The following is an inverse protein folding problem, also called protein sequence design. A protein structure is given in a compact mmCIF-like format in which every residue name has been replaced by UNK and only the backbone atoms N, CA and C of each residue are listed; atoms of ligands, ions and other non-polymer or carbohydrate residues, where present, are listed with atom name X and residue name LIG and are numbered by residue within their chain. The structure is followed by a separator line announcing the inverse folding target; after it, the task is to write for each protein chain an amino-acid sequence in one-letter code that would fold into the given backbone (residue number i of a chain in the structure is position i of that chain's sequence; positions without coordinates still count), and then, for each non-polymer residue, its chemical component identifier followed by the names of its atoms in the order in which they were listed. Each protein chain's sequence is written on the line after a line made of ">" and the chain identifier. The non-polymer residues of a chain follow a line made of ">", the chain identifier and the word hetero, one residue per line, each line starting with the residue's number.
data_IF_162965467639
#
_entry.id   IF_162965467639
#
_cell.length_a   1.000
_cell.length_b   1.000
_cell.length_c   1.000
_cell.angle_alpha   90.00
_cell.angle_beta   90.00
_cell.angle_gamma   90.00
#
_symmetry.space_group_name_H-M   'P 1'
#
loop_
_entity.id
_entity.type
_entity.pdbx_description
1 polymer ?
#
# COMPACT_ATOMS: atom_id res chain seq x y z
N UNK A 1 -23.88 4.20 8.86
CA UNK A 1 -23.20 4.84 7.56
C UNK A 1 -23.58 6.26 8.13
N UNK A 2 -22.43 7.02 8.06
CA UNK A 2 -22.06 8.37 8.11
C UNK A 2 -22.49 9.02 6.67
N UNK A 3 -23.19 10.04 6.61
CA UNK A 3 -23.23 10.38 5.40
C UNK A 3 -22.42 10.75 4.82
N UNK A 4 -22.21 10.99 3.48
CA UNK A 4 -21.08 11.50 2.78
C UNK A 4 -20.04 12.53 2.74
N UNK A 5 -21.53 13.74 3.21
CA UNK A 5 -21.16 15.05 3.40
C UNK A 5 -20.57 14.87 5.12
N UNK A 6 -21.07 14.48 5.88
CA UNK A 6 -20.40 13.66 7.06
C UNK A 6 -19.12 13.18 7.24
N UNK A 7 -18.82 12.30 6.49
CA UNK A 7 -17.37 12.02 6.35
C UNK A 7 -16.83 12.85 6.03
N UNK A 8 -16.74 13.01 4.71
CA UNK A 8 -15.40 14.69 4.64
C UNK A 8 -15.59 15.40 5.56
N UNK A 9 -16.48 15.97 6.25
CA UNK A 9 -16.26 16.85 6.94
C UNK A 9 -15.68 16.20 8.50
N UNK A 10 -16.17 15.29 9.07
CA UNK A 10 -14.87 14.27 9.90
C UNK A 10 -13.26 14.27 9.83
N UNK A 11 -13.42 13.87 8.33
CA UNK A 11 -12.30 13.33 7.72
C UNK A 11 -11.09 14.92 7.76
N UNK A 12 -11.50 15.60 7.31
CA UNK A 12 -11.03 17.05 7.45
C UNK A 12 -10.22 17.33 8.42
N UNK A 13 -11.61 17.22 9.93
CA UNK A 13 -10.65 17.52 11.10
C UNK A 13 -9.81 16.56 11.71
N UNK A 14 -9.79 15.36 11.17
CA UNK A 14 -8.61 13.97 11.25
C UNK A 14 -7.52 14.58 10.77
N UNK A 15 -7.49 15.03 9.73
CA UNK A 15 -6.02 15.38 8.86
C UNK A 15 -5.31 16.70 9.91
N UNK A 16 -6.22 17.07 10.02
CA UNK A 16 -5.33 18.45 10.79
C UNK A 16 -3.64 17.85 11.89
N UNK A 17 -3.56 16.82 12.40
CA UNK A 17 -2.67 16.35 13.00
C UNK A 17 -1.74 15.87 11.81
N UNK A 18 -1.98 15.43 10.32
CA UNK A 18 -1.14 14.69 9.50
C UNK A 18 -0.18 16.39 9.11
N UNK A 19 1.06 15.42 8.54
CA UNK A 19 1.92 16.32 8.13
C UNK A 19 1.08 17.16 6.46
N UNK A 20 1.08 18.28 6.42
CA UNK A 20 0.58 19.22 5.42
C UNK A 20 0.83 18.58 3.87
N UNK A 21 1.52 18.30 3.59
CA UNK A 21 2.05 17.87 2.39
C UNK A 21 1.42 16.61 2.30
N UNK A 22 0.85 16.02 2.95
CA UNK A 22 0.29 14.21 2.74
C UNK A 22 -1.54 14.45 2.81
N UNK A 23 -1.77 15.84 3.34
CA UNK A 23 -3.58 16.01 3.55
C UNK A 23 -4.05 15.79 2.04
N UNK A 24 -3.58 16.80 0.93
CA UNK A 24 -4.15 16.23 -0.86
C UNK A 24 -4.33 15.47 -0.53
N UNK A 25 -3.71 14.11 -0.55
CA UNK A 25 -3.45 12.96 -1.12
C UNK A 25 -4.38 12.22 -0.55
N UNK A 26 -4.27 12.08 0.79
CA UNK A 26 -5.59 11.17 1.33
C UNK A 26 -7.05 11.81 1.17
N UNK A 27 -7.06 13.45 1.00
CA UNK A 27 -8.53 13.88 0.19
C UNK A 27 -8.69 13.31 -0.68
N UNK A 28 -7.46 13.32 -1.42
CA UNK A 28 -8.36 12.93 -2.84
C UNK A 28 -8.47 11.27 -3.32
N UNK A 29 -7.55 10.35 -2.23
CA UNK A 29 -8.07 9.09 -2.59
C UNK A 29 -9.40 8.81 -1.79
N UNK A 30 -9.60 9.64 -0.29
CA UNK A 30 -11.37 9.18 0.09
C UNK A 30 -12.34 10.00 -0.87
N UNK A 31 -12.08 10.84 -1.72
CA UNK A 31 -13.48 11.42 -2.93
C UNK A 31 -13.40 10.06 -3.89
N UNK A 32 -12.00 9.65 -4.45
CA UNK A 32 -11.98 8.34 -5.54
C UNK A 32 -13.15 7.23 -4.89
N UNK A 33 -13.28 7.41 -3.70
CA UNK A 33 -13.82 5.98 -2.67
C UNK A 33 -12.65 4.83 -2.55
N UNK A 34 -11.31 5.17 -1.80
CA UNK A 34 -10.62 4.19 -1.75
C UNK A 34 -10.93 3.20 -0.47
N UNK A 35 -11.17 4.31 0.78
CA UNK A 35 -11.67 3.90 1.83
C UNK A 35 -13.03 3.18 2.39
N UNK A 36 -13.60 3.70 1.21
CA UNK A 36 -15.59 2.97 1.64
C UNK A 36 -15.42 1.35 2.07
N UNK A 37 -14.51 0.20 2.01
CA UNK A 37 -15.24 -0.68 2.37
C UNK A 37 -14.97 -0.90 4.18
N UNK A 38 -14.16 0.19 4.34
CA UNK A 38 -14.11 -0.04 5.89
C UNK A 38 -15.57 0.67 6.83
N UNK A 39 -16.46 0.93 6.43
CA UNK A 39 -17.66 1.15 6.87
C UNK A 39 -18.76 0.11 7.03
N UNK A 40 -18.46 -1.31 6.77
CA UNK A 40 -19.30 -2.51 7.01
C UNK A 40 -19.80 -2.80 8.43
N UNK A 41 -20.46 -2.09 9.13
CA UNK A 41 -20.37 -2.53 10.76
C UNK A 41 -20.38 -3.60 11.38
N UNK A 42 -19.27 -4.39 12.16
CA UNK A 42 -19.64 -5.59 12.63
C UNK A 42 -18.93 -4.65 14.67
N UNK A 43 -20.01 -4.30 15.46
CA UNK A 43 -19.58 -4.44 16.63
C UNK A 43 -18.36 -4.83 17.60
N UNK A 44 -18.57 -6.17 16.93
CA UNK A 44 -17.30 -6.89 17.82
C UNK A 44 -16.25 -7.23 17.17
N UNK A 45 -15.50 -6.17 16.30
CA UNK A 45 -14.21 -6.80 15.93
C UNK A 45 -13.49 -5.42 16.36
N UNK A 46 -12.23 -5.65 16.76
CA UNK A 46 -11.61 -4.11 17.41
C UNK A 46 -10.82 -3.30 16.16
N UNK A 47 -10.72 -4.24 15.13
CA UNK A 47 -10.32 -3.33 13.51
C UNK A 47 -11.34 -2.27 13.21
N UNK A 48 -11.79 -1.41 13.90
CA UNK A 48 -12.89 -0.39 13.55
C UNK A 48 -11.00 0.55 12.46
N UNK A 49 -10.96 -0.44 11.32
CA UNK A 49 -9.81 0.42 10.51
C UNK A 49 -10.25 1.78 9.75
N UNK A 50 -9.85 2.88 10.32
CA UNK A 50 -11.02 4.26 9.35
C UNK A 50 -9.42 4.80 8.80
N UNK A 51 -9.84 5.54 7.87
CA UNK A 51 -8.81 6.87 7.18
C UNK A 51 -9.11 7.88 8.31
N UNK A 52 -10.30 7.84 9.31
CA UNK A 52 -10.60 8.99 10.08
C UNK A 52 -9.59 8.94 11.30
N UNK A 53 -8.45 8.22 11.79
CA UNK A 53 -7.85 8.33 12.33
C UNK A 53 -6.26 7.76 12.05
N UNK A 54 -5.70 9.05 11.07
CA UNK A 54 -4.82 8.89 10.11
C UNK A 54 -3.65 9.13 10.83
N UNK A 55 -3.25 9.04 11.89
CA UNK A 55 -1.98 8.72 12.91
C UNK A 55 -1.34 7.13 13.70
N UNK A 56 -2.74 6.75 13.38
CA UNK A 56 -2.94 5.27 13.83
C UNK A 56 -2.04 4.16 12.89
N UNK A 57 -0.97 3.11 13.37
CA UNK A 57 -0.43 2.50 12.59
C UNK A 57 -1.49 1.72 11.89
N UNK A 58 -0.96 1.99 10.69
CA UNK A 58 -2.12 0.67 9.52
C UNK A 58 -1.06 -0.77 9.79
N UNK A 59 -2.24 -2.03 9.69
CA UNK A 59 -2.13 -3.54 9.67
C UNK A 59 -1.85 -4.02 8.28
N UNK A 60 -1.02 -5.03 7.81
CA UNK A 60 -0.82 -5.44 6.84
C UNK A 60 -2.50 -5.59 6.14
N UNK A 61 -3.41 -6.15 6.23
CA UNK A 61 -4.64 -6.71 6.16
C UNK A 61 -5.21 -5.03 5.46
N UNK A 62 -5.25 -3.94 6.34
CA UNK A 62 -5.79 -2.66 5.90
C UNK A 62 -4.93 -2.40 4.29
N UNK A 63 -3.95 -2.32 4.92
CA UNK A 63 -2.77 -1.91 3.58
C UNK A 63 -2.89 -2.58 2.15
N UNK A 64 -3.33 -3.99 2.25
CA UNK A 64 -3.63 -4.43 1.09
C UNK A 64 -5.27 -4.40 0.40
N UNK A 65 -5.92 -3.81 0.98
CA UNK A 65 -7.70 -3.53 0.87
C UNK A 65 -7.14 -2.07 0.21
N UNK A 66 -6.39 -1.36 0.48
CA UNK A 66 -6.05 0.22 -0.26
C UNK A 66 -5.56 -0.19 -1.17
N UNK A 67 -4.40 -0.76 -1.31
CA UNK A 67 -3.64 -1.02 -2.25
C UNK A 67 -4.68 -1.42 -3.60
N UNK A 68 -5.15 -2.44 -3.29
CA UNK A 68 -5.95 -3.22 -4.02
C UNK A 68 -7.26 -1.99 -4.69
N UNK A 69 -7.81 -1.56 -3.98
CA UNK A 69 -8.75 -0.65 -4.05
C UNK A 69 -8.01 0.92 -4.91
N UNK A 70 -7.29 1.46 -3.94
CA UNK A 70 -6.63 2.69 -4.72
C UNK A 70 -5.87 2.37 -6.49
N UNK A 71 -5.67 1.18 -6.75
CA UNK A 71 -5.17 0.51 -7.89
C UNK A 71 -6.26 0.65 -8.97
N UNK A 72 -7.28 -0.31 -8.52
CA UNK A 72 -8.30 -0.43 -9.36
C UNK A 72 -9.59 0.41 -9.72
N UNK A 73 -9.68 1.45 -8.37
CA UNK A 73 -10.50 2.92 -8.48
C UNK A 73 -9.69 3.70 -9.55
N UNK A 74 -8.10 3.78 -9.33
CA UNK A 74 -7.37 4.71 -10.31
C UNK A 74 -7.38 4.24 -12.07
N UNK A 75 -7.07 2.71 -11.98
CA UNK A 75 -7.24 1.95 -13.51
C UNK A 75 -8.58 1.64 -13.68
N UNK A 76 -9.62 2.35 -13.31
CA UNK A 76 -11.29 1.80 -13.51
C UNK A 76 -11.52 1.76 -14.91
N UNK A 77 -10.83 2.48 -16.08
CA UNK A 77 -11.04 2.18 -17.35
C UNK A 77 -10.17 1.39 -17.88
N UNK A 78 -9.27 0.76 -17.35
CA UNK A 78 -8.02 -0.16 -17.93
C UNK A 78 -8.05 -1.33 -16.94
N UNK A 79 -8.70 -2.27 -17.19
CA UNK A 79 -8.84 -3.56 -16.52
C UNK A 79 -7.38 -4.25 -16.97
N UNK A 80 -6.32 -4.27 -17.59
CA UNK A 80 -5.54 -4.98 -17.38
C UNK A 80 -4.50 -4.31 -16.60
N UNK A 81 -4.71 -3.74 -16.04
CA UNK A 81 -3.73 -2.90 -14.96
C UNK A 81 -5.02 -3.32 -13.39
N UNK A 82 -5.69 -3.95 -13.22
CA UNK A 82 -6.46 -4.25 -12.32
C UNK A 82 -5.76 -5.32 -11.27
N UNK A 83 -5.86 -5.42 -10.23
CA UNK A 83 -5.38 -6.25 -9.37
C UNK A 83 -6.96 -7.59 -9.14
N UNK A 84 -6.33 -8.60 -9.81
CA UNK A 84 -7.54 -9.36 -9.45
C UNK A 84 -7.98 -9.36 -7.76
N UNK A 85 -8.78 -10.15 -7.93
CA UNK A 85 -9.15 -10.57 -6.57
C UNK A 85 -9.32 -12.38 -6.38
N UNK A 86 -9.07 -12.84 -5.73
CA UNK A 86 -9.10 -14.72 -5.58
C UNK A 86 -10.63 -15.26 -5.61
N UNK A 87 -10.87 -15.95 -5.89
CA UNK A 87 -12.09 -16.77 -6.05
C UNK A 87 -12.63 -17.31 -4.62
N UNK A 88 -13.71 -17.63 -4.20
CA UNK A 88 -14.04 -18.27 -2.92
C UNK A 88 -13.38 -19.57 -2.81
N UNK A 89 -13.24 -20.04 -4.17
CA UNK A 89 -13.29 -21.41 -3.64
C UNK A 89 -11.83 -21.99 -3.83
N UNK A 90 -10.57 -20.77 -4.01
CA UNK A 90 -9.59 -21.51 -4.23
C UNK A 90 -8.85 -21.70 -2.95
N UNK A 91 -8.07 -22.51 -2.90
CA UNK A 91 -7.20 -22.74 -1.65
C UNK A 91 -6.24 -21.92 -1.49
N UNK A 92 -6.63 -21.58 0.57
CA UNK A 92 -5.85 -20.74 0.76
C UNK A 92 -4.31 -20.63 0.50
N UNK A 93 -3.34 -19.44 0.65
CA UNK A 93 -1.87 -19.82 0.14
C UNK A 93 -1.28 -19.85 1.70
N UNK A 94 -2.12 -18.61 2.48
CA UNK A 94 -1.10 -18.83 3.87
C UNK A 94 -2.42 -19.55 5.18
N UNK A 95 -1.53 -19.84 6.23
CA UNK A 95 -2.57 -20.56 6.82
C UNK A 95 -2.68 -19.90 7.48
N UNK A 96 -2.84 -18.42 7.73
CA UNK A 96 -3.54 -17.70 8.83
C UNK A 96 -4.46 -16.94 8.03
N UNK A 97 -4.61 -16.95 6.74
CA UNK A 97 -5.79 -16.43 5.71
C UNK A 97 -6.49 -17.47 5.76
N UNK A 98 -7.64 -18.16 6.47
CA UNK A 98 -8.49 -18.91 5.73
C UNK A 98 -9.98 -18.15 4.81
N UNK A 99 -10.26 -19.41 4.03
CA UNK A 99 -11.50 -18.80 3.45
C UNK A 99 -12.58 -17.84 4.01
N UNK A 100 -12.77 -17.82 5.18
CA UNK A 100 -13.21 -16.84 5.64
C UNK A 100 -12.97 -16.09 6.11
N UNK A 101 -12.07 -15.36 6.24
CA UNK A 101 -11.31 -14.09 6.54
C UNK A 101 -12.20 -13.12 5.62
N UNK A 102 -12.61 -12.25 5.93
CA UNK A 102 -13.17 -10.79 5.06
C UNK A 102 -12.07 -10.45 4.19
N UNK A 103 -11.10 -10.68 4.74
CA UNK A 103 -9.51 -10.30 3.59
C UNK A 103 -8.96 -11.39 2.77
N UNK A 104 -9.82 -12.78 3.13
CA UNK A 104 -9.40 -13.45 2.32
C UNK A 104 -8.90 -12.98 0.66
N UNK A 105 -9.92 -12.60 -0.33
CA UNK A 105 -10.05 -12.65 -1.39
C UNK A 105 -8.65 -11.70 -1.69
N UNK A 106 -8.49 -10.32 -1.21
CA UNK A 106 -7.64 -9.47 -1.60
C UNK A 106 -6.34 -10.04 -1.22
N UNK A 107 -6.29 -10.35 -0.21
CA UNK A 107 -4.72 -11.09 0.04
C UNK A 107 -4.14 -11.93 -0.47
N UNK A 108 -5.41 -12.76 -0.82
CA UNK A 108 -5.09 -14.22 -1.43
C UNK A 108 -4.28 -13.40 -2.94
N UNK A 109 -5.34 -13.08 -3.71
CA UNK A 109 -5.11 -12.09 -4.95
C UNK A 109 -3.92 -11.11 -5.37
N UNK A 110 -3.64 -10.88 -4.11
CA UNK A 110 -2.59 -10.43 -4.10
C UNK A 110 -1.37 -11.34 -4.09
N UNK A 111 -1.10 -12.44 -3.57
CA UNK A 111 -0.08 -13.53 -3.23
C UNK A 111 -0.30 -14.21 -4.39
N UNK A 112 -1.16 -14.41 -5.08
CA UNK A 112 -1.56 -15.20 -6.98
C UNK A 112 -0.78 -14.13 -7.83
N UNK A 113 -1.09 -12.91 -7.83
CA UNK A 113 -0.12 -11.75 -8.44
C UNK A 113 1.12 -11.83 -8.64
N UNK A 114 2.02 -12.54 -7.19
CA UNK A 114 3.28 -12.42 -7.06
C UNK A 114 3.42 -10.85 -6.50
N UNK A 115 2.56 -10.02 -6.37
CA UNK A 115 2.60 -8.81 -5.86
C UNK A 115 2.83 -8.34 -3.52
N UNK A 116 3.00 -9.89 -3.47
CA UNK A 116 3.00 -10.13 -2.16
C UNK A 116 4.03 -10.92 -1.63
N UNK A 117 4.48 -11.42 -0.87
CA UNK A 117 5.57 -12.44 -0.48
C UNK A 117 5.05 -13.75 -0.19
N UNK A 118 5.01 -14.69 -0.80
CA UNK A 118 4.39 -16.00 -0.46
C UNK A 118 5.10 -17.73 -0.91
N UNK A 119 4.40 -18.83 -0.64
CA UNK A 119 5.23 -19.46 -1.49
C UNK A 119 4.92 -19.47 -3.02
N UNK A 120 4.37 -18.88 -3.56
CA UNK A 120 4.26 -18.71 -5.09
C UNK A 120 5.14 -18.08 -5.49
N UNK A 121 6.02 -16.75 -4.60
CA UNK A 121 6.71 -15.95 -5.05
C UNK A 121 8.15 -16.96 -4.98
N UNK A 122 8.45 -18.18 -4.72
CA UNK A 122 9.57 -18.97 -4.18
C UNK A 122 9.95 -18.47 -2.86
N UNK A 123 9.22 -17.97 -1.81
CA UNK A 123 9.63 -17.75 -0.61
C UNK A 123 9.13 -18.85 0.41
N UNK A 124 9.56 -20.05 0.26
CA UNK A 124 8.77 -21.29 0.71
C UNK A 124 8.56 -21.02 2.51
N UNK A 125 9.50 -19.67 3.06
CA UNK A 125 9.32 -19.83 4.54
C UNK A 125 7.83 -19.15 4.60
N UNK A 126 7.45 -18.24 3.88
CA UNK A 126 6.13 -17.03 4.22
C UNK A 126 5.31 -18.28 4.06
N UNK A 127 5.04 -18.64 5.00
CA UNK A 127 4.09 -19.75 5.10
C UNK A 127 2.80 -18.86 6.00
N UNK A 128 2.83 -17.96 6.49
CA UNK A 128 1.57 -16.69 6.89
C UNK A 128 1.84 -15.61 6.73
N UNK A 129 0.73 -15.17 6.30
CA UNK A 129 1.02 -13.34 5.66
C UNK A 129 0.64 -12.51 6.89
N UNK A 130 0.73 -12.99 8.16
CA UNK A 130 -0.05 -11.81 9.49
C UNK A 130 -0.78 -10.99 9.40
N UNK A 131 -2.07 -11.17 9.11
CA UNK A 131 -2.85 -9.89 8.67
C UNK A 131 -3.34 -8.39 9.53
N UNK A 132 -2.89 -9.28 10.71
CA UNK A 132 -2.88 -7.83 11.46
C UNK A 132 -2.09 -7.62 12.50
N UNK A 133 -0.32 -8.42 11.89
CA UNK A 133 0.92 -7.14 12.21
C UNK A 133 0.59 -5.73 11.61
N UNK A 134 1.48 -4.98 11.85
CA UNK A 134 1.69 -3.68 11.65
C UNK A 134 2.39 -3.58 10.73
N UNK A 135 2.02 -2.85 9.31
CA UNK A 135 3.02 -3.00 8.26
C UNK A 135 4.28 -1.95 8.68
N UNK A 136 5.32 -2.25 7.76
CA UNK A 136 6.98 -1.84 7.84
C UNK A 136 6.90 -1.17 6.71
N UNK A 137 8.15 -0.07 6.76
CA UNK A 137 8.40 0.50 5.58
C UNK A 137 8.94 -0.26 3.93
N UNK A 138 9.62 -1.66 5.01
CA UNK A 138 9.92 -2.41 2.86
C UNK A 138 9.07 -2.71 3.03
N UNK A 139 8.08 -3.27 3.97
CA UNK A 139 6.47 -4.38 3.11
C UNK A 139 6.11 -3.11 2.72
N UNK A 140 5.71 -1.52 2.57
CA UNK A 140 5.05 -0.76 1.76
C UNK A 140 5.14 -0.75 0.80
N UNK A 141 6.64 -0.71 0.50
CA UNK A 141 7.51 -0.03 -0.74
C UNK A 141 7.57 -1.53 -1.34
N UNK A 142 8.42 -3.04 -0.85
CA UNK A 142 7.88 -3.57 -1.78
C UNK A 142 6.63 -4.22 -2.64
N UNK A 143 5.40 -3.71 -1.74
CA UNK A 143 4.23 -4.02 -2.07
C UNK A 143 4.07 -3.13 -3.39
N UNK A 144 4.42 -1.63 -3.06
CA UNK A 144 3.87 -0.82 -3.73
C UNK A 144 4.60 -0.59 -5.00
N UNK A 145 5.85 -0.41 -5.42
CA UNK A 145 6.55 0.02 -6.04
C UNK A 145 6.75 -1.40 -7.72
N UNK A 146 6.28 -2.56 -7.34
CA UNK A 146 5.82 -3.61 -8.39
C UNK A 146 4.86 -3.28 -9.40
N UNK A 147 4.08 -1.63 -8.90
CA UNK A 147 2.64 -1.82 -9.60
C UNK A 147 2.75 -0.16 -10.08
N UNK A 148 3.93 0.49 -9.60
CA UNK A 148 4.45 1.26 -10.45
C UNK A 148 5.04 1.51 -11.96
N UNK A 149 5.99 0.28 -12.02
CA UNK A 149 6.43 -0.01 -13.20
C UNK A 149 5.85 -1.25 -13.73
N UNK A 150 5.66 -2.10 -13.29
CA UNK A 150 4.39 -3.49 -14.33
C UNK A 150 5.50 -4.20 -15.41
N UNK A 151 6.71 -4.27 -14.62
CA UNK A 151 7.86 -4.49 -15.48
C UNK A 151 9.05 -5.19 -14.27
N UNK A 152 9.57 -6.14 -14.69
CA UNK A 152 10.65 -6.68 -13.79
C UNK A 152 11.74 -5.81 -13.13
N UNK A 153 11.93 -5.75 -11.95
CA UNK A 153 12.74 -4.54 -11.45
C UNK A 153 13.73 -4.86 -11.41
N UNK A 154 15.02 -4.01 -11.30
CA UNK A 154 16.34 -4.14 -11.45
C UNK A 154 17.22 -4.95 -10.47
N UNK A 155 18.32 -5.71 -10.84
CA UNK A 155 19.03 -6.53 -9.98
C UNK A 155 19.38 -5.10 -8.74
N UNK A 156 19.23 -5.51 -7.60
CA UNK A 156 19.59 -5.01 -6.34
C UNK A 156 20.81 -5.41 -5.70
N UNK A 157 21.72 -5.05 -5.19
CA UNK A 157 22.80 -5.03 -3.77
C UNK A 157 22.77 -3.86 -2.94
N UNK A 158 22.69 -4.10 -2.09
CA UNK A 158 23.22 -3.27 -0.91
C UNK A 158 24.19 -2.25 -1.34
N UNK A 159 25.13 -2.16 -2.39
CA UNK A 159 25.80 -1.11 -3.00
C UNK A 159 25.22 -0.36 -3.94
N UNK A 160 24.33 -0.79 -4.51
CA UNK A 160 23.84 0.26 -5.61
C UNK A 160 22.54 0.72 -4.81
N UNK A 161 21.78 0.60 -3.64
CA UNK A 161 20.82 1.21 -2.90
C UNK A 161 21.41 2.12 -2.27
N UNK A 162 22.72 1.79 -1.69
CA UNK A 162 23.75 2.71 -0.68
C UNK A 162 23.54 4.12 -1.82
N UNK A 163 24.37 3.45 -2.50
CA UNK A 163 24.66 4.85 -3.72
C UNK A 163 23.28 5.60 -4.21
N UNK A 164 22.37 5.14 -4.30
CA UNK A 164 20.96 5.98 -4.96
C UNK A 164 20.20 6.53 -3.68
N UNK A 165 20.64 6.16 -2.52
CA UNK A 165 19.83 6.68 -1.36
C UNK A 165 20.52 7.31 -0.33
N UNK A 166 22.36 7.36 -0.06
CA UNK A 166 22.95 7.12 0.88
C UNK A 166 22.16 6.96 2.23
N UNK A 167 21.62 5.89 2.19
CA UNK A 167 20.80 5.44 3.62
C UNK A 167 22.17 4.70 4.56
N UNK A 168 22.19 5.30 5.94
CA UNK A 168 23.04 4.56 6.34
C UNK A 168 23.16 3.21 6.81
N UNK A 169 21.40 2.54 6.54
CA UNK A 169 20.93 1.54 7.68
C UNK A 169 20.43 0.87 6.25
N UNK A 170 21.15 0.60 5.13
CA UNK A 170 20.80 0.11 3.84
C UNK A 170 20.93 -1.34 4.37
N UNK A 171 21.68 -1.69 5.24
CA UNK A 171 22.08 -3.06 5.52
C UNK A 171 21.41 -4.23 6.04
N UNK A 172 20.42 -3.33 6.63
CA UNK A 172 19.08 -3.65 7.73
C UNK A 172 17.96 -4.07 6.63
N UNK A 173 17.90 -3.44 5.43
CA UNK A 173 16.61 -3.64 4.55
C UNK A 173 16.91 -5.17 3.77
N UNK A 174 15.30 -5.70 3.99
CA UNK A 174 15.24 -6.50 3.31
C UNK A 174 15.65 -6.92 2.09
N UNK A 175 16.71 -8.27 2.00
CA UNK A 175 16.90 -8.10 0.34
C UNK A 175 15.75 -8.91 -0.75
N UNK A 176 14.71 -8.91 -0.12
CA UNK A 176 13.71 -8.94 -1.10
C UNK A 176 13.04 -7.61 -1.20
N UNK A 177 13.33 -6.78 -0.57
CA UNK A 177 12.95 -4.75 -0.87
C UNK A 177 13.88 -4.23 -1.09
N UNK A 178 15.35 -4.74 -1.57
CA UNK A 178 16.28 -4.03 -1.95
C UNK A 178 15.86 -3.47 -3.35
N UNK A 179 14.95 -4.43 -4.37
CA UNK A 179 15.35 -4.00 -5.81
C UNK A 179 13.98 -2.95 -5.84
N UNK A 180 12.94 -3.43 -4.99
CA UNK A 180 12.06 -1.88 -4.94
C UNK A 180 12.72 -0.71 -4.19
N UNK A 181 13.14 -0.50 -3.34
CA UNK A 181 13.53 0.67 -2.73
C UNK A 181 14.78 0.92 -4.12
N UNK A 182 15.50 0.21 -4.28
CA UNK A 182 16.63 0.74 -5.62
C UNK A 182 15.59 1.38 -6.68
N UNK A 183 14.55 0.25 -7.44
CA UNK A 183 13.66 1.10 -8.41
C UNK A 183 13.09 1.96 -8.11
N UNK A 184 12.29 2.53 -6.61
CA UNK A 184 11.89 4.01 -6.35
C UNK A 184 12.38 5.30 -6.35
N UNK A 185 13.76 5.01 -6.27
CA UNK A 185 14.81 5.86 -6.57
C UNK A 185 15.26 6.42 -7.72
N UNK A 186 14.97 6.33 -8.45
CA UNK A 186 15.15 6.46 -9.89
C UNK A 186 13.59 6.40 -10.31
N UNK A 187 12.67 6.56 -9.77
CA UNK A 187 11.16 7.20 -10.03
C UNK A 187 10.95 8.90 -9.84
N UNK A 188 10.70 9.49 -10.71
CA UNK A 188 10.77 11.12 -10.30
C UNK A 188 9.16 11.12 -9.37
N UNK A 189 8.36 10.14 -9.37
CA UNK A 189 7.36 9.75 -8.60
C UNK A 189 7.38 9.00 -7.46
N UNK A 190 8.86 8.87 -6.95
CA UNK A 190 8.96 7.80 -5.50
C UNK A 190 8.69 7.85 -4.54
N UNK A 191 7.97 7.09 -4.32
CA UNK A 191 7.29 7.48 -2.73
C UNK A 191 8.11 7.11 -1.68
N UNK A 192 9.18 6.61 -1.50
CA UNK A 192 9.76 7.48 -0.36
C UNK A 192 9.81 8.44 -0.06
N UNK A 193 10.27 9.18 -1.05
CA UNK A 193 10.01 10.65 -1.25
C UNK A 193 9.13 11.40 -0.74
N UNK A 194 7.77 11.00 -1.41
CA UNK A 194 6.51 11.80 -1.22
C UNK A 194 6.41 11.53 0.52
N UNK A 195 6.22 10.09 1.07
CA UNK A 195 5.77 9.83 2.39
C UNK A 195 6.76 10.25 3.43
N UNK A 196 8.03 10.12 3.03
CA UNK A 196 9.08 10.24 4.51
C UNK A 196 10.08 11.67 4.07
N UNK A 197 9.75 12.16 2.95
CA UNK A 197 10.96 13.24 2.63
C UNK A 197 12.44 13.13 2.71
N UNK A 198 13.26 14.15 2.65
CA UNK A 198 14.28 13.59 2.72
C UNK A 198 14.74 12.96 3.90
N UNK A 199 15.04 11.58 4.31
CA UNK A 199 15.78 10.80 5.12
C UNK A 199 17.28 10.50 4.53
N UNK A 200 17.72 10.48 5.59
CA UNK A 200 19.25 9.00 5.49
C UNK A 200 19.31 8.01 6.33
N UNK A 201 18.19 7.52 6.92
CA UNK A 201 17.81 6.48 7.54
C UNK A 201 16.20 5.73 7.03
N UNK A 202 16.44 4.91 6.13
CA UNK A 202 15.00 4.28 5.76
C UNK A 202 14.18 3.51 7.07
N UNK A 203 14.86 2.87 7.71
CA UNK A 203 13.97 2.72 9.04
C UNK A 203 13.30 0.99 8.71
N UNK A 204 14.03 0.52 7.47
CA UNK A 204 12.98 -0.39 7.52
C UNK A 204 11.43 -1.16 7.79
N UNK A 205 12.23 -1.65 9.44
CA UNK A 205 11.21 -2.25 10.52
C UNK A 205 10.20 -0.97 10.99
N UNK A 206 10.22 0.36 10.65
CA UNK A 206 9.16 1.35 11.69
C UNK A 206 8.15 1.14 10.63
N UNK A 207 7.20 1.12 11.81
CA UNK A 207 5.84 0.74 11.27
C UNK A 207 5.23 1.94 10.79
N UNK A 208 4.46 1.91 9.95
CA UNK A 208 3.77 2.99 8.79
C UNK A 208 2.18 3.43 9.62
N UNK A 209 2.27 4.59 9.17
CA UNK A 209 0.70 5.24 10.03
C UNK A 209 0.09 4.71 8.57
N UNK A 210 -1.18 4.88 8.76
CA UNK A 210 -2.77 5.16 8.00
C UNK A 210 -2.22 6.19 7.00
N UNK A 211 -1.93 7.79 7.30
CA UNK A 211 -2.26 8.85 6.61
C UNK A 211 -0.65 8.56 5.95
N UNK A 212 0.62 7.81 6.02
CA UNK A 212 1.73 7.52 5.03
C UNK A 212 1.49 6.43 4.52
N UNK A 213 0.74 5.52 4.91
CA UNK A 213 0.05 4.66 3.82
C UNK A 213 -0.84 4.80 2.91
N UNK A 214 -1.55 5.60 3.08
CA UNK A 214 -2.57 6.03 2.12
C UNK A 214 -2.11 6.97 1.21
N UNK A 215 -0.72 7.92 1.30
CA UNK A 215 0.06 8.92 0.66
C UNK A 215 0.70 7.98 -0.20
N UNK A 216 0.99 6.71 0.30
CA UNK A 216 2.29 6.07 -1.01
C UNK A 216 1.07 5.75 -1.67
N UNK A 217 -0.11 5.60 -2.06
CA UNK A 217 -0.90 5.10 -3.03
C UNK A 217 -1.62 6.06 -4.16
N UNK A 218 -1.36 7.42 -3.75
CA UNK A 218 -1.58 8.68 -4.20
C UNK A 218 -1.41 9.00 -5.85
N UNK A 219 -0.58 8.13 -6.10
CA UNK A 219 0.37 7.92 -7.50
C UNK A 219 0.84 6.26 -7.92
N UNK A 220 0.52 6.04 -9.40
CA UNK A 220 0.83 4.65 -9.41
C UNK A 220 1.19 4.97 -10.95
N UNK A 221 2.77 4.61 -10.80
CA UNK A 221 3.20 4.72 -12.12
C UNK A 221 4.69 5.08 -12.49
N UNK A 222 4.91 5.18 -13.74
CA UNK A 222 6.40 6.35 -13.79
C UNK A 222 6.67 7.48 -14.29
N UNK A 223 7.83 8.24 -14.83
CA UNK A 223 7.20 9.29 -15.80
C UNK A 223 6.95 8.93 -17.00
N UNK A 224 6.53 8.04 -17.16
CA UNK A 224 6.39 7.47 -18.45
C UNK A 224 4.94 7.20 -18.81
N UNK A 225 4.42 6.90 -17.87
CA UNK A 225 2.81 5.92 -17.64
C UNK A 225 2.46 5.83 -15.93
N UNK A 226 1.84 6.59 -15.70
CA UNK A 226 1.44 7.25 -14.45
C UNK A 226 -0.32 7.54 -14.79
N UNK A 227 -0.61 7.96 -13.20
CA UNK A 227 -1.65 8.33 -12.87
C UNK A 227 -1.53 8.17 -11.53
N UNK A 228 -2.01 10.03 -11.19
CA UNK A 228 -2.08 10.52 -9.95
C UNK A 228 -4.30 10.07 -9.41
N UNK A 229 -4.61 9.89 -7.86
CA UNK A 229 -6.06 10.26 -7.54
C UNK A 229 -6.71 11.24 -8.24
N UNK A 230 -5.76 12.54 -8.33
CA UNK A 230 -5.96 13.92 -8.85
C UNK A 230 -6.62 13.34 -10.46
N UNK A 231 -5.89 12.95 -10.96
CA UNK A 231 -5.94 12.48 -12.55
C UNK A 231 -7.00 11.39 -12.65
N UNK A 232 -7.19 10.40 -11.62
CA UNK A 232 -8.44 9.39 -11.68
C UNK A 232 -9.94 10.12 -11.39
N UNK A 233 -10.04 11.06 -10.63
CA UNK A 233 -10.95 12.08 -10.00
C UNK A 233 -11.94 13.16 -11.38
N UNK A 234 -11.02 13.33 -12.42
CA UNK A 234 -10.81 13.99 -13.45
C UNK A 234 -11.46 13.45 -14.44
N UNK A 235 -11.43 12.01 -14.52
CA UNK A 235 -11.64 11.26 -15.91
C UNK A 235 -13.10 10.62 -15.13
N UNK A 236 -13.65 10.62 -13.54
CA UNK A 236 -15.21 10.43 -13.55
C UNK A 236 -16.16 11.34 -13.77
#
# INVERSE_FOLDING_TARGET
>A
MLSLNNFFSVLKKALRDVPTGLRPYIADLAKLGVFQQEQTKNQDNPDTTSILEPQNLVSRRVYARWLVSANNEMFANNSAKHIRLARANEKPIFEDVPKTDPDFAVIQGLAEAGLIASPLSGDVNVVKFRPDDFLTREDLILWKVPLDFRQPLPEATIEKVKAAWDFQDTSKIDPAALRAVLADAENNFSNIRRVFGYTRLFRPDKTVSRAEAAAVLWYFGDQNDGISAQMALQAK
#
